data_IF_408291437343
#
_entry.id   IF_408291437343
#
_cell.length_a   1.000
_cell.length_b   1.000
_cell.length_c   1.000
_cell.angle_alpha   90.00
_cell.angle_beta   90.00
_cell.angle_gamma   90.00
#
_symmetry.space_group_name_H-M   'P 1'
#
loop_
_entity.id
_entity.type
_entity.pdbx_description
1 polymer ?
#
# COMPACT_ATOMS: atom_id res chain seq x y z
N UNK A 1 31.00 -14.62 -34.21
CA UNK A 1 30.26 -13.81 -34.41
C UNK A 1 29.24 -14.41 -33.61
N UNK A 2 28.74 -13.53 -32.74
CA UNK A 2 27.62 -14.31 -31.44
C UNK A 2 26.61 -13.28 -32.13
N UNK A 3 25.46 -14.50 -32.62
CA UNK A 3 24.18 -13.91 -33.06
C UNK A 3 23.43 -13.63 -31.55
N UNK A 4 23.40 -12.91 -31.46
CA UNK A 4 22.35 -12.51 -30.15
C UNK A 4 20.92 -12.45 -30.72
N UNK A 5 20.16 -13.60 -29.64
CA UNK A 5 18.67 -13.93 -29.39
C UNK A 5 18.20 -13.10 -30.09
N UNK A 6 17.56 -13.04 -30.78
CA UNK A 6 16.13 -11.96 -31.05
C UNK A 6 15.17 -12.07 -30.02
N UNK A 7 15.53 -10.79 -29.06
CA UNK A 7 14.78 -10.73 -27.78
C UNK A 7 13.12 -10.19 -28.06
N UNK A 8 12.69 -10.80 -27.95
CA UNK A 8 10.69 -10.41 -28.61
C UNK A 8 10.63 -9.55 -27.20
N UNK A 9 10.68 -8.14 -27.91
CA UNK A 9 10.63 -6.99 -27.30
C UNK A 9 9.19 -7.20 -26.69
N UNK A 10 8.20 -7.97 -27.79
CA UNK A 10 6.77 -7.86 -26.80
C UNK A 10 6.72 -8.69 -25.67
N UNK A 11 7.27 -9.79 -25.31
CA UNK A 11 7.08 -10.27 -24.34
C UNK A 11 7.80 -9.79 -22.67
N UNK A 12 8.82 -8.98 -23.09
CA UNK A 12 9.58 -8.04 -22.08
C UNK A 12 8.73 -6.35 -21.99
N UNK A 13 7.98 -6.11 -23.03
CA UNK A 13 6.96 -5.36 -22.66
C UNK A 13 5.80 -6.03 -21.96
N UNK A 14 5.07 -7.23 -22.74
CA UNK A 14 4.35 -7.61 -21.67
C UNK A 14 4.21 -8.06 -20.34
N UNK A 15 6.12 -8.42 -19.87
CA UNK A 15 6.05 -8.35 -18.32
C UNK A 15 6.09 -7.19 -17.70
N UNK A 16 7.07 -6.51 -18.27
CA UNK A 16 6.57 -4.83 -17.91
C UNK A 16 5.42 -4.24 -17.40
N UNK A 17 4.69 -4.66 -18.45
CA UNK A 17 3.11 -4.36 -18.69
C UNK A 17 2.62 -5.00 -17.13
N UNK A 18 2.16 -6.07 -17.15
CA UNK A 18 2.10 -7.18 -16.33
C UNK A 18 2.84 -6.57 -14.70
N UNK A 19 4.10 -6.15 -14.86
CA UNK A 19 4.58 -6.33 -13.70
C UNK A 19 3.72 -4.52 -13.25
N UNK A 20 3.59 -3.45 -14.08
CA UNK A 20 3.13 -2.04 -13.99
C UNK A 20 1.49 -2.02 -13.49
N UNK A 21 0.86 -3.34 -14.22
CA UNK A 21 -0.48 -3.92 -13.64
C UNK A 21 -0.78 -4.70 -12.56
N UNK A 22 0.53 -4.99 -11.58
CA UNK A 22 0.59 -5.37 -10.33
C UNK A 22 0.26 -4.54 -9.26
N UNK A 23 0.80 -3.24 -9.92
CA UNK A 23 0.80 -1.76 -9.14
C UNK A 23 -0.44 -1.56 -9.13
N UNK A 24 -1.51 -1.37 -10.25
CA UNK A 24 -2.49 -0.96 -10.34
C UNK A 24 -4.21 -1.38 -9.67
N UNK A 25 -4.10 -2.66 -8.66
CA UNK A 25 -5.49 -2.48 -8.22
C UNK A 25 -5.64 -2.69 -7.07
N UNK A 26 -4.92 -1.73 -6.72
CA UNK A 26 -5.34 -1.24 -5.75
C UNK A 26 -5.43 0.24 -5.27
N UNK A 27 -6.51 1.06 -5.62
CA UNK A 27 -6.77 2.68 -4.99
C UNK A 27 -8.56 2.74 -5.10
N UNK A 28 -9.39 1.72 -4.60
CA UNK A 28 -10.34 1.91 -4.05
C UNK A 28 -10.56 3.66 -3.58
N UNK A 29 -9.36 3.83 -3.18
CA UNK A 29 -10.24 5.65 -2.42
C UNK A 29 -9.15 6.58 -2.67
N UNK A 30 -9.56 7.46 -3.08
CA UNK A 30 -8.65 8.58 -3.46
C UNK A 30 -7.93 9.50 -2.11
N UNK A 31 -6.44 8.77 -1.86
CA UNK A 31 -6.09 9.54 -0.41
C UNK A 31 -5.97 11.36 -0.76
N UNK A 32 -6.77 11.58 0.36
CA UNK A 32 -6.06 13.15 0.73
C UNK A 32 -5.47 13.38 2.41
N UNK A 33 -4.36 13.96 2.00
CA UNK A 33 -3.50 14.44 3.52
C UNK A 33 -3.70 15.75 3.89
N UNK A 34 -4.76 15.90 4.97
CA UNK A 34 -4.68 17.61 5.26
C UNK A 34 -3.62 18.30 6.84
N UNK A 35 -3.01 17.17 6.98
CA UNK A 35 -2.04 16.95 8.61
C UNK A 35 -1.26 18.63 8.27
N UNK A 36 -1.51 19.56 9.54
CA UNK A 36 -0.67 20.60 9.15
C UNK A 36 -1.47 22.01 8.93
N UNK A 37 -2.66 21.96 7.78
CA UNK A 37 -3.60 22.35 7.67
C UNK A 37 -4.43 22.91 8.40
N UNK A 38 -4.49 24.70 8.67
CA UNK A 38 -5.29 25.42 9.28
C UNK A 38 -6.73 25.32 9.15
N UNK A 39 -7.61 24.07 9.74
CA UNK A 39 -9.10 24.07 9.37
C UNK A 39 -9.97 24.49 10.12
N UNK A 40 -11.06 25.33 9.93
CA UNK A 40 -11.54 25.52 11.01
C UNK A 40 -13.15 25.86 9.98
N UNK A 41 -14.55 26.46 10.36
CA UNK A 41 -15.63 26.14 10.09
C UNK A 41 -15.39 27.10 8.90
N UNK A 42 -14.74 28.18 9.11
CA UNK A 42 -14.78 29.32 7.93
C UNK A 42 -13.80 29.04 7.21
N UNK A 43 -12.62 28.54 7.01
CA UNK A 43 -12.08 27.46 6.19
C UNK A 43 -12.05 26.29 5.92
N UNK A 44 -13.18 25.62 5.70
CA UNK A 44 -13.17 24.07 5.77
C UNK A 44 -12.57 23.13 4.99
N UNK A 45 -12.22 22.11 4.62
CA UNK A 45 -12.05 21.45 3.21
C UNK A 45 -13.04 20.95 2.54
N UNK A 46 -13.12 21.45 0.97
CA UNK A 46 -13.78 21.37 0.43
C UNK A 46 -13.72 20.01 -0.54
N UNK A 47 -15.06 19.31 -0.15
CA UNK A 47 -15.10 17.72 -0.70
C UNK A 47 -16.32 17.66 -1.85
N UNK A 48 -15.64 17.73 -3.31
CA UNK A 48 -15.58 17.58 -4.61
C UNK A 48 -16.34 16.77 -4.70
N UNK A 49 -17.00 16.17 -5.63
CA UNK A 49 -17.78 15.00 -6.39
C UNK A 49 -17.94 14.05 -5.12
N UNK A 50 -19.19 14.38 -4.10
CA UNK A 50 -19.08 13.53 -2.99
C UNK A 50 -19.44 11.80 -2.79
N UNK A 51 -19.95 11.69 -4.15
CA UNK A 51 -20.23 9.98 -4.17
C UNK A 51 -19.10 9.51 -4.64
N UNK A 52 -18.04 9.76 -4.92
CA UNK A 52 -16.81 9.43 -5.45
C UNK A 52 -16.00 9.32 -4.23
N UNK A 53 -15.43 7.71 -4.22
CA UNK A 53 -14.39 7.34 -3.03
C UNK A 53 -13.45 8.29 -2.29
N UNK A 54 -13.63 8.79 -1.23
CA UNK A 54 -12.00 9.84 -0.92
C UNK A 54 -12.03 9.29 0.39
N UNK A 55 -10.78 9.30 0.94
CA UNK A 55 -10.17 9.10 2.30
C UNK A 55 -9.85 10.25 2.51
N UNK A 56 -10.40 10.88 3.35
CA UNK A 56 -9.53 12.16 4.06
C UNK A 56 -8.66 11.57 5.11
N UNK A 57 -7.73 11.98 5.54
CA UNK A 57 -6.74 11.78 6.54
C UNK A 57 -6.25 12.89 7.10
N UNK A 58 -7.40 13.24 8.57
CA UNK A 58 -6.66 14.26 9.33
C UNK A 58 -6.44 14.48 10.79
N UNK A 59 -5.89 15.24 11.63
CA UNK A 59 -5.35 15.44 12.65
C UNK A 59 -6.09 16.30 13.52
N UNK A 60 -6.79 16.06 14.47
CA UNK A 60 -7.31 17.18 16.10
C UNK A 60 -6.38 17.20 16.64
N UNK A 61 -5.96 18.66 16.61
CA UNK A 61 -5.20 19.22 17.87
C UNK A 61 -5.82 20.65 18.43
N UNK A 62 -6.46 19.84 19.59
CA UNK A 62 -7.12 21.34 20.25
C UNK A 62 -8.70 21.51 19.93
N UNK A 63 -8.78 21.80 18.31
CA UNK A 63 -10.00 21.92 17.77
C UNK A 63 -10.62 20.87 16.68
N UNK A 64 -12.11 20.68 16.44
CA UNK A 64 -12.51 19.95 15.54
C UNK A 64 -12.39 20.15 14.33
N UNK A 65 -12.00 19.33 13.59
CA UNK A 65 -11.54 19.29 12.19
C UNK A 65 -13.18 19.84 10.55
N UNK A 66 -13.25 20.50 9.78
CA UNK A 66 -14.62 20.90 9.10
C UNK A 66 -14.52 20.46 7.62
N UNK A 67 -15.47 19.45 7.03
CA UNK A 67 -15.50 19.44 5.89
C UNK A 67 -16.86 20.03 4.79
N UNK A 68 -16.62 20.56 4.23
CA UNK A 68 -17.69 20.66 3.38
C UNK A 68 -18.14 20.41 1.97
N UNK A 69 -19.17 20.26 1.61
CA UNK A 69 -19.86 19.67 0.22
C UNK A 69 -21.08 20.59 -0.01
N UNK A 70 -20.53 21.02 -1.50
CA UNK A 70 -21.45 21.94 -2.45
C UNK A 70 -22.00 20.40 -3.69
N UNK A 71 -23.01 20.33 -3.72
CA UNK A 71 -23.53 19.31 -5.02
C UNK A 71 -24.62 20.33 -5.38
N UNK A 72 -25.38 20.38 -6.91
CA UNK A 72 -26.06 21.12 -7.55
C UNK A 72 -27.04 19.69 -8.03
N UNK A 73 -26.73 19.00 -7.10
CA UNK A 73 -28.03 17.54 -7.94
C UNK A 73 -28.01 16.77 -6.04
N UNK A 74 -29.14 16.12 -6.47
CA UNK A 74 -29.40 15.11 -5.20
C UNK A 74 -27.98 14.30 -5.17
N UNK A 75 -27.74 13.64 -4.09
CA UNK A 75 -26.53 12.62 -4.40
C UNK A 75 -27.10 11.65 -3.08
N UNK A 76 -26.18 10.32 -3.02
CA UNK A 76 -26.42 9.44 -2.11
C UNK A 76 -24.81 10.14 -0.90
N UNK A 77 -25.25 10.60 -0.11
CA UNK A 77 -24.28 11.10 0.89
C UNK A 77 -23.90 9.63 1.74
N UNK A 78 -22.26 9.24 1.60
CA UNK A 78 -21.70 8.35 2.67
C UNK A 78 -20.67 8.56 3.39
N UNK A 79 -20.87 8.31 4.85
CA UNK A 79 -19.32 8.82 6.06
C UNK A 79 -19.10 7.60 6.70
N UNK A 80 -17.76 7.32 6.62
CA UNK A 80 -17.19 6.07 7.35
C UNK A 80 -16.44 6.95 8.52
N UNK A 81 -16.03 6.59 9.11
CA UNK A 81 -15.06 6.96 10.45
C UNK A 81 -13.73 5.62 10.53
N UNK A 82 -12.70 6.33 10.63
CA UNK A 82 -11.88 5.31 11.23
C UNK A 82 -10.30 5.56 12.01
N UNK A 83 -9.98 5.18 12.91
CA UNK A 83 -8.53 5.24 13.93
C UNK A 83 -7.57 4.41 13.32
N UNK A 84 -6.61 4.87 13.37
CA UNK A 84 -5.20 4.43 13.29
C UNK A 84 -4.83 3.30 14.32
N UNK A 85 -4.01 2.15 14.22
CA UNK A 85 -3.70 1.50 15.43
C UNK A 85 -1.85 1.39 15.56
N UNK A 86 -1.24 1.99 14.97
CA UNK A 86 -0.06 1.80 14.57
C UNK A 86 0.60 2.52 15.89
N UNK A 87 1.64 1.69 16.46
CA UNK A 87 2.50 1.62 17.87
C UNK A 87 2.49 3.47 17.96
N UNK A 88 1.89 3.85 18.97
CA UNK A 88 2.23 5.29 20.09
C UNK A 88 0.91 6.27 19.02
N UNK A 89 0.22 5.87 18.07
CA UNK A 89 -0.96 6.40 17.22
C UNK A 89 -2.24 5.82 17.91
N UNK A 90 -2.36 5.24 18.87
CA UNK A 90 -3.94 4.67 19.44
C UNK A 90 -4.40 5.50 19.82
N UNK A 91 -5.32 5.98 18.83
CA UNK A 91 -6.43 7.50 19.20
C UNK A 91 -7.57 7.15 19.91
N UNK A 92 -8.24 8.43 20.98
CA UNK A 92 -9.57 9.00 20.88
C UNK A 92 -10.61 8.25 20.08
N UNK A 93 -11.05 7.25 20.18
CA UNK A 93 -12.63 7.77 19.14
C UNK A 93 -13.06 8.69 18.90
N UNK A 94 -13.32 8.99 17.57
CA UNK A 94 -14.06 9.96 16.98
C UNK A 94 -15.25 10.02 16.77
N UNK A 95 -16.40 11.01 16.54
CA UNK A 95 -17.00 11.37 16.24
C UNK A 95 -17.54 12.24 14.58
N UNK A 96 -18.41 12.09 14.14
CA UNK A 96 -19.04 12.93 12.99
C UNK A 96 -20.34 13.19 13.19
N UNK A 97 -20.64 14.78 12.59
CA UNK A 97 -22.05 15.36 12.59
C UNK A 97 -21.77 15.62 11.11
N UNK A 98 -22.71 15.55 10.71
CA UNK A 98 -23.56 16.57 9.26
C UNK A 98 -24.65 17.26 9.38
N UNK A 99 -24.19 18.70 9.13
CA UNK A 99 -25.48 19.75 9.30
C UNK A 99 -25.91 20.01 7.80
N UNK A 100 -26.88 20.56 7.36
CA UNK A 100 -27.57 21.29 6.01
C UNK A 100 -27.17 22.29 6.30
N UNK A 101 -27.53 23.04 5.01
CA UNK A 101 -27.20 24.34 5.08
C UNK A 101 -28.31 25.38 6.26
N UNK A 102 -28.96 25.33 6.89
CA UNK A 102 -29.97 25.67 8.13
C UNK A 102 -29.44 25.40 9.54
N UNK A 103 -28.57 24.24 9.51
CA UNK A 103 -27.79 24.22 10.37
C UNK A 103 -28.32 22.66 11.28
N UNK A 104 -29.26 22.12 10.61
CA UNK A 104 -30.38 21.14 11.14
C UNK A 104 -29.79 19.97 10.54
N UNK A 105 -29.14 18.93 11.91
CA UNK A 105 -28.41 17.92 12.21
C UNK A 105 -29.01 16.87 11.43
N UNK A 106 -28.32 16.57 10.26
CA UNK A 106 -28.93 15.38 9.30
C UNK A 106 -28.50 14.26 9.28
N UNK A 107 -27.18 13.97 9.85
CA UNK A 107 -26.81 12.43 9.74
C UNK A 107 -25.67 12.52 11.52
N UNK A 108 -25.86 11.56 12.14
CA UNK A 108 -24.36 12.16 12.99
C UNK A 108 -23.56 9.88 13.38
N UNK A 109 -22.87 10.17 13.45
CA UNK A 109 -21.90 9.03 13.63
C UNK A 109 -21.10 8.87 14.94
N UNK A 110 -22.30 8.77 15.98
CA UNK A 110 -21.62 8.85 17.77
C UNK A 110 -20.46 7.16 17.83
N UNK A 111 -19.34 8.13 18.11
CA UNK A 111 -17.99 7.34 17.70
C UNK A 111 -18.02 7.16 19.43
N UNK A 112 -18.70 7.51 20.49
CA UNK A 112 -17.96 7.39 21.58
C UNK A 112 -19.11 6.22 22.06
N UNK A 113 -20.44 5.72 20.94
CA UNK A 113 -21.48 4.85 21.36
C UNK A 113 -21.65 4.25 20.52
N UNK A 114 -20.47 3.59 19.70
CA UNK A 114 -20.45 2.36 18.80
C UNK A 114 -19.54 1.50 19.22
N UNK A 115 -19.66 0.41 18.30
CA UNK A 115 -18.37 -0.60 18.39
C UNK A 115 -17.00 -0.45 17.49
N UNK A 116 -16.14 -0.63 17.92
CA UNK A 116 -15.26 0.00 16.81
C UNK A 116 -14.29 -1.68 16.78
N UNK A 117 -14.11 -1.80 15.31
CA UNK A 117 -13.74 -3.40 15.46
C UNK A 117 -12.32 -3.25 14.88
N UNK A 118 -11.45 -4.29 15.09
CA UNK A 118 -10.01 -4.21 13.92
C UNK A 118 -10.34 -4.11 12.72
N UNK A 119 -9.66 -3.53 11.51
CA UNK A 119 -9.75 -3.51 10.62
C UNK A 119 -8.40 -3.11 10.01
N UNK A 120 -7.81 -4.08 8.47
CA UNK A 120 -7.18 -3.85 7.93
C UNK A 120 -7.32 -3.46 6.18
N UNK A 121 -6.79 -2.15 6.22
CA UNK A 121 -7.42 -1.40 5.26
C UNK A 121 -6.32 -1.87 3.86
N UNK A 122 -6.77 -2.79 3.23
CA UNK A 122 -5.67 -4.00 2.16
C UNK A 122 -5.26 -3.24 1.13
N UNK A 123 -5.23 -1.45 0.61
CA UNK A 123 -4.65 -0.77 -0.42
C UNK A 123 -3.73 0.05 -0.21
N UNK A 124 -4.16 0.23 1.10
CA UNK A 124 -3.10 1.41 1.97
C UNK A 124 -2.03 0.10 2.79
N UNK A 125 -2.43 -0.90 3.65
CA UNK A 125 -1.72 -1.80 4.01
C UNK A 125 -1.49 -1.19 5.14
N UNK A 126 -2.41 -0.19 6.01
CA UNK A 126 -2.40 0.01 7.31
C UNK A 126 -3.38 -0.89 8.23
N UNK A 127 -3.25 -1.06 9.34
CA UNK A 127 -4.45 -1.18 10.67
C UNK A 127 -5.21 0.15 10.95
N UNK A 128 -6.32 0.04 11.18
CA UNK A 128 -7.04 0.70 11.74
C UNK A 128 -8.31 -0.07 13.00
N UNK A 129 -8.98 1.01 13.78
CA UNK A 129 -10.48 0.72 14.20
C UNK A 129 -10.94 1.09 13.08
N UNK A 130 -11.95 0.63 12.88
CA UNK A 130 -13.60 0.54 12.15
C UNK A 130 -14.31 1.04 12.88
N UNK A 131 -15.10 2.70 12.49
CA UNK A 131 -16.12 2.80 14.01
C UNK A 131 -17.45 3.15 12.85
N UNK A 132 -18.19 4.13 13.23
CA UNK A 132 -19.75 3.96 12.68
C UNK A 132 -19.74 4.11 11.07
N UNK A 133 -20.84 4.14 10.69
CA UNK A 133 -20.70 4.45 8.99
C UNK A 133 -22.31 4.93 8.85
N UNK A 134 -22.34 5.22 8.12
CA UNK A 134 -24.12 6.06 7.61
C UNK A 134 -23.89 6.49 6.22
N UNK A 135 -25.38 6.20 5.75
CA UNK A 135 -25.80 6.72 4.55
C UNK A 135 -26.79 6.79 4.27
N UNK A 136 -27.45 8.28 3.49
CA UNK A 136 -28.68 9.31 3.29
C UNK A 136 -28.53 9.62 2.32
N UNK A 137 -29.59 9.54 1.24
CA UNK A 137 -30.10 10.57 0.18
C UNK A 137 -30.23 11.86 0.66
N UNK A 138 -29.76 12.64 0.42
CA UNK A 138 -29.69 13.99 0.30
C UNK A 138 -29.79 15.04 -0.93
N UNK A 139 -31.07 16.11 -1.36
CA UNK A 139 -31.17 16.46 -1.89
C UNK A 139 -29.88 17.89 -2.53
N UNK A 140 -30.42 18.35 -3.37
CA UNK A 140 -29.01 19.19 -3.75
C UNK A 140 -28.82 20.38 -2.62
N UNK A 141 -27.51 20.98 -2.15
CA UNK A 141 -27.53 21.78 -1.37
C UNK A 141 -25.89 21.96 -1.10
N UNK A 142 -25.76 21.93 0.37
CA UNK A 142 -24.47 22.77 1.05
C UNK A 142 -24.47 21.80 2.17
N UNK A 143 -23.69 21.18 2.49
CA UNK A 143 -23.65 20.54 3.96
C UNK A 143 -22.08 20.87 4.18
N UNK A 144 -22.44 20.27 6.38
CA UNK A 144 -20.75 20.54 6.37
C UNK A 144 -20.73 19.38 7.80
N UNK A 145 -19.40 19.33 7.22
CA UNK A 145 -19.42 17.44 7.96
C UNK A 145 -18.14 18.09 9.38
N UNK A 146 -18.68 17.74 10.48
CA UNK A 146 -17.58 18.31 11.70
C UNK A 146 -16.95 16.97 12.39
N UNK A 147 -15.86 16.86 12.25
CA UNK A 147 -15.68 15.18 13.00
C UNK A 147 -14.52 16.23 14.21
N UNK A 148 -14.85 15.58 15.67
CA UNK A 148 -14.42 15.55 16.74
C UNK A 148 -14.61 14.60 17.52
N UNK A 149 -13.80 14.54 18.77
CA UNK A 149 -14.12 13.68 19.80
C UNK A 149 -13.85 15.08 20.94
N UNK A 150 -14.23 14.16 23.05
CA UNK A 150 -14.05 15.03 23.61
C UNK A 150 -12.96 15.75 23.87
N UNK A 151 -11.70 15.29 23.61
CA UNK A 151 -10.57 16.45 24.16
C UNK A 151 -9.92 17.04 22.63
N UNK A 152 -10.33 16.97 21.49
CA UNK A 152 -10.38 17.51 20.22
C UNK A 152 -9.05 16.80 19.95
N UNK A 153 -8.49 15.61 20.20
CA UNK A 153 -6.87 14.88 20.07
C UNK A 153 -6.90 13.92 19.18
N UNK A 154 -5.68 13.74 18.43
CA UNK A 154 -5.50 12.44 17.88
C UNK A 154 -6.04 12.28 16.27
N UNK A 155 -5.35 11.57 15.77
CA UNK A 155 -5.31 11.35 14.09
C UNK A 155 -6.84 10.66 13.52
N UNK A 156 -7.44 10.54 12.47
CA UNK A 156 -8.57 10.33 12.04
C UNK A 156 -8.59 9.94 10.66
N UNK A 157 -9.62 8.97 10.28
CA UNK A 157 -9.69 8.70 8.73
C UNK A 157 -11.05 9.20 8.46
N UNK A 158 -11.06 9.84 7.61
CA UNK A 158 -12.93 9.86 7.10
C UNK A 158 -12.89 9.52 6.16
N UNK A 159 -13.61 8.63 5.26
CA UNK A 159 -14.44 7.89 4.02
C UNK A 159 -15.41 8.95 3.94
N UNK A 160 -15.65 9.83 2.33
CA UNK A 160 -16.75 10.23 2.01
C UNK A 160 -17.07 9.85 0.55
N UNK A 161 -18.29 9.30 0.43
CA UNK A 161 -18.35 8.49 -0.68
C UNK A 161 -18.43 7.09 -1.05
N UNK A 162 -19.04 6.61 -2.10
CA UNK A 162 -18.62 4.56 -1.85
C UNK A 162 -18.18 4.66 -3.37
N UNK A 163 -18.60 5.62 -4.05
CA UNK A 163 -18.06 4.89 -5.59
C UNK A 163 -16.68 4.91 -6.10
N UNK A 164 -16.40 4.28 -6.41
CA UNK A 164 -14.91 3.57 -6.66
C UNK A 164 -14.30 4.13 -8.06
N UNK A 165 -13.46 5.36 -7.93
CA UNK A 165 -12.52 5.66 -9.18
C UNK A 165 -11.20 5.73 -9.60
N UNK A 166 -10.81 5.41 -10.13
CA UNK A 166 -9.48 5.35 -10.61
C UNK A 166 -8.64 6.07 -11.71
N UNK A 167 -9.03 7.73 -11.96
CA UNK A 167 -8.20 8.17 -13.16
C UNK A 167 -6.70 8.61 -13.09
N UNK A 168 -6.54 8.50 -13.84
CA UNK A 168 -4.67 8.61 -14.00
C UNK A 168 -4.23 9.54 -13.54
N UNK A 169 -4.60 10.75 -13.37
CA UNK A 169 -4.15 11.65 -12.12
C UNK A 169 -4.08 11.69 -11.07
N UNK A 170 -4.97 10.49 -10.44
CA UNK A 170 -5.13 10.14 -8.84
C UNK A 170 -4.14 9.15 -8.87
N UNK A 171 -3.86 8.49 -9.82
CA UNK A 171 -2.56 7.12 -9.56
C UNK A 171 -1.30 8.19 -9.57
N UNK A 172 -0.97 9.25 -10.23
CA UNK A 172 -0.01 10.00 -10.29
C UNK A 172 0.31 10.74 -9.12
N UNK A 173 -1.10 11.22 -8.33
CA UNK A 173 -0.88 11.97 -7.12
C UNK A 173 -0.38 11.25 -6.12
N UNK A 174 -1.30 9.60 -5.67
CA UNK A 174 -0.98 8.29 -4.96
C UNK A 174 0.59 8.38 -5.27
N UNK A 175 1.14 8.42 -6.00
CA UNK A 175 2.55 8.39 -5.57
C UNK A 175 3.22 8.59 -4.76
N UNK A 176 2.66 10.16 -4.85
CA UNK A 176 3.31 10.96 -3.83
C UNK A 176 2.69 11.50 -2.60
N UNK A 177 1.61 10.92 -2.55
CA UNK A 177 0.85 11.37 -1.38
C UNK A 177 0.90 9.84 -0.54
N UNK A 178 1.09 8.82 -0.92
CA UNK A 178 1.33 7.56 -0.21
C UNK A 178 2.63 7.52 0.65
N UNK A 179 3.59 7.54 0.21
CA UNK A 179 5.05 8.05 1.24
C UNK A 179 4.66 8.97 2.11
N UNK A 180 4.06 9.94 1.60
CA UNK A 180 3.57 10.87 2.39
C UNK A 180 2.57 10.86 4.28
N UNK A 181 1.71 10.25 3.55
CA UNK A 181 0.84 9.44 4.40
C UNK A 181 1.36 8.34 5.14
N UNK A 182 2.28 7.55 4.99
CA UNK A 182 2.67 6.37 5.88
C UNK A 182 3.93 7.39 6.88
N UNK A 183 5.08 8.24 6.16
CA UNK A 183 5.58 8.71 7.04
C UNK A 183 4.62 9.84 8.17
N UNK A 184 4.01 10.97 7.69
CA UNK A 184 3.48 11.82 8.70
C UNK A 184 2.37 11.41 9.29
N UNK A 185 1.47 10.24 8.69
CA UNK A 185 0.19 9.95 9.20
C UNK A 185 0.55 9.03 10.47
N UNK A 186 1.28 8.13 9.20
CA UNK A 186 1.23 6.06 10.21
C UNK A 186 2.70 5.96 11.15
N UNK A 187 3.47 7.56 10.91
CA UNK A 187 4.87 7.51 11.48
C UNK A 187 5.72 6.29 10.81
N UNK A 188 5.52 5.44 9.80
CA UNK A 188 6.69 4.71 8.72
C UNK A 188 7.76 5.58 8.26
N UNK A 189 8.63 5.87 8.47
CA UNK A 189 9.93 5.74 7.93
C UNK A 189 9.80 6.06 6.45
N UNK A 190 9.63 6.94 5.68
CA UNK A 190 9.94 6.45 4.09
C UNK A 190 10.99 5.89 3.73
N UNK A 191 12.26 5.78 4.18
CA UNK A 191 13.62 4.84 4.47
C UNK A 191 13.10 3.56 4.07
N UNK A 192 12.48 3.16 5.45
CA UNK A 192 11.42 1.63 5.51
C UNK A 192 10.99 0.99 4.03
N UNK A 193 10.28 2.28 3.48
CA UNK A 193 9.29 1.58 2.16
C UNK A 193 10.19 1.90 1.51
N UNK A 194 11.81 2.68 0.89
CA UNK A 194 12.29 2.81 -0.16
C UNK A 194 13.24 1.51 -0.29
N UNK A 195 13.64 1.34 1.55
CA UNK A 195 14.27 -0.04 1.47
C UNK A 195 13.55 -1.28 1.06
N UNK A 196 12.39 -1.41 1.69
CA UNK A 196 11.96 -2.42 1.45
C UNK A 196 11.96 -2.95 -0.48
N UNK A 197 11.00 -1.78 -0.77
CA UNK A 197 11.40 -1.33 -1.98
C UNK A 197 12.41 -2.65 -3.25
N UNK A 198 13.78 -0.83 -2.60
CA UNK A 198 14.99 -1.55 -3.04
C UNK A 198 15.37 -3.06 -3.25
N UNK A 199 15.29 -3.65 -1.97
CA UNK A 199 14.99 -4.86 -1.57
C UNK A 199 14.28 -6.17 -2.34
N UNK A 200 12.87 -5.76 -2.52
CA UNK A 200 12.27 -6.42 -3.52
C UNK A 200 12.58 -6.30 -4.79
N UNK A 201 13.11 -5.13 -5.55
CA UNK A 201 13.28 -5.03 -6.61
C UNK A 201 15.00 -5.86 -6.84
N UNK A 202 15.68 -6.07 -6.37
CA UNK A 202 16.64 -6.22 -6.71
C UNK A 202 16.63 -8.24 -6.23
N UNK A 203 16.14 -8.10 -5.24
CA UNK A 203 15.73 -9.99 -5.55
C UNK A 203 14.77 -10.31 -6.58
N UNK A 204 13.40 -10.03 -7.03
CA UNK A 204 12.51 -10.47 -7.42
C UNK A 204 13.04 -10.22 -9.09
N UNK A 205 13.85 -8.39 -9.28
CA UNK A 205 14.41 -8.53 -10.71
C UNK A 205 15.18 -9.36 -10.89
N UNK A 206 16.20 -9.93 -9.82
CA UNK A 206 17.89 -11.22 -10.12
C UNK A 206 16.40 -12.13 -10.61
N UNK A 207 15.80 -12.66 -9.60
CA UNK A 207 15.05 -14.26 -9.74
C UNK A 207 14.51 -14.26 -10.89
N UNK A 208 13.70 -13.18 -12.04
CA UNK A 208 12.74 -13.18 -13.04
C UNK A 208 13.09 -13.36 -14.38
N UNK A 209 14.94 -12.41 -13.83
CA UNK A 209 16.03 -12.50 -14.91
C UNK A 209 16.25 -13.93 -15.13
N UNK A 210 16.50 -14.69 -13.95
CA UNK A 210 17.37 -16.12 -14.16
C UNK A 210 16.19 -17.26 -14.20
N UNK A 211 15.15 -16.95 -13.85
CA UNK A 211 13.94 -17.96 -14.57
C UNK A 211 13.68 -17.75 -16.07
N UNK A 212 13.77 -16.54 -16.98
CA UNK A 212 13.46 -16.27 -18.21
C UNK A 212 14.53 -16.98 -18.89
N UNK A 213 16.04 -16.60 -18.43
CA UNK A 213 17.17 -17.39 -19.14
C UNK A 213 17.11 -18.54 -18.48
N UNK A 214 16.80 -19.35 -17.60
CA UNK A 214 16.26 -20.80 -17.12
C UNK A 214 15.58 -21.65 -18.21
N UNK A 215 14.54 -21.01 -18.46
CA UNK A 215 13.47 -21.14 -19.35
C UNK A 215 14.13 -21.44 -20.53
N UNK A 216 14.72 -20.44 -21.18
CA UNK A 216 15.43 -20.19 -22.72
C UNK A 216 16.64 -21.14 -22.69
N UNK A 217 17.37 -21.42 -21.70
CA UNK A 217 18.49 -22.38 -21.86
C UNK A 217 17.64 -23.60 -21.66
N UNK A 218 17.10 -24.01 -21.97
CA UNK A 218 16.53 -25.52 -22.56
C UNK A 218 16.49 -25.44 -24.04
N UNK A 219 16.87 -24.79 -24.42
CA UNK A 219 16.34 -24.90 -25.94
C UNK A 219 18.40 -25.02 -26.44
N UNK A 220 19.28 -24.92 -25.76
CA UNK A 220 20.59 -25.46 -26.06
C UNK A 220 21.48 -24.54 -24.63
N UNK A 221 22.69 -25.58 -25.57
CA UNK A 221 23.79 -25.86 -24.26
C UNK A 221 24.86 -24.15 -24.22
N UNK A 222 25.09 -23.54 -25.49
CA UNK A 222 25.12 -21.95 -25.14
C UNK A 222 24.40 -21.36 -24.30
N UNK A 223 22.79 -20.81 -24.07
CA UNK A 223 22.06 -20.42 -23.28
C UNK A 223 22.44 -20.89 -22.23
N UNK A 224 22.41 -22.02 -21.90
CA UNK A 224 23.12 -22.68 -20.73
C UNK A 224 24.30 -22.08 -19.75
N UNK A 225 25.16 -22.37 -20.82
CA UNK A 225 26.16 -21.26 -20.51
C UNK A 225 26.54 -19.59 -20.05
N UNK A 226 25.44 -19.49 -20.75
CA UNK A 226 25.07 -17.83 -20.56
C UNK A 226 24.46 -17.57 -19.58
N UNK A 227 23.60 -18.70 -19.19
CA UNK A 227 22.71 -18.85 -18.06
C UNK A 227 23.70 -18.65 -16.77
N UNK A 228 24.80 -19.47 -16.76
CA UNK A 228 25.01 -19.46 -15.58
C UNK A 228 26.11 -18.32 -15.47
N UNK A 229 26.99 -17.65 -16.64
CA UNK A 229 27.47 -16.94 -16.29
C UNK A 229 26.58 -15.23 -15.53
N UNK A 230 25.63 -15.18 -16.72
CA UNK A 230 24.37 -14.19 -15.65
C UNK A 230 24.45 -14.57 -14.57
N UNK A 231 23.78 -15.44 -14.02
CA UNK A 231 23.41 -16.06 -12.82
C UNK A 231 24.49 -16.01 -11.78
N UNK A 232 25.78 -15.89 -12.09
CA UNK A 232 27.04 -15.35 -11.13
C UNK A 232 26.91 -13.94 -10.99
N UNK A 233 26.68 -12.88 -12.03
CA UNK A 233 26.69 -11.41 -11.52
C UNK A 233 25.56 -11.30 -10.83
N UNK A 234 23.98 -12.05 -11.20
CA UNK A 234 22.62 -11.69 -10.43
C UNK A 234 22.65 -12.54 -8.79
N UNK A 235 23.59 -13.07 -8.71
CA UNK A 235 23.33 -14.01 -7.20
C UNK A 235 23.57 -12.70 -5.85
N UNK A 236 24.82 -12.32 -6.82
CA UNK A 236 25.13 -11.20 -5.45
C UNK A 236 24.13 -10.32 -4.63
N UNK A 237 23.51 -9.62 -6.35
CA UNK A 237 22.36 -8.78 -6.55
C UNK A 237 21.14 -9.16 -5.55
N UNK A 238 20.42 -10.57 -6.35
CA UNK A 238 20.07 -11.34 -5.34
C UNK A 238 19.83 -11.76 -3.54
N UNK A 239 21.01 -11.69 -3.23
CA UNK A 239 21.44 -12.06 -1.72
C UNK A 239 21.32 -10.39 -1.54
N UNK A 240 21.59 -9.49 -1.69
CA UNK A 240 21.66 -7.51 -1.11
C UNK A 240 20.17 -7.87 -1.22
N UNK A 241 19.58 -8.15 -2.13
CA UNK A 241 18.33 -7.43 -2.13
C UNK A 241 17.59 -8.47 -0.83
N UNK A 242 17.59 -9.78 -0.53
CA UNK A 242 17.10 -10.66 0.05
C UNK A 242 17.21 -10.23 1.97
N UNK A 243 18.70 -9.84 1.86
CA UNK A 243 19.47 -9.28 2.95
C UNK A 243 18.44 -8.13 3.46
N UNK A 244 18.51 -6.84 2.32
CA UNK A 244 17.76 -5.82 2.85
C UNK A 244 16.51 -5.94 3.13
N UNK A 245 15.82 -6.84 2.85
CA UNK A 245 14.04 -6.89 2.89
C UNK A 245 14.28 -7.79 4.07
N UNK A 246 15.24 -8.76 4.69
CA UNK A 246 15.01 -9.57 5.66
C UNK A 246 15.72 -8.57 6.68
N UNK A 247 16.44 -7.35 7.18
CA UNK A 247 16.81 -6.80 7.92
C UNK A 247 15.68 -5.60 7.93
N UNK A 248 15.24 -5.07 7.00
CA UNK A 248 13.91 -4.01 7.16
C UNK A 248 12.76 -5.06 7.64
N UNK A 249 12.40 -6.41 7.26
CA UNK A 249 11.19 -6.82 7.58
C UNK A 249 11.57 -7.21 9.69
N UNK A 250 12.83 -8.07 9.89
CA UNK A 250 13.18 -7.80 11.41
C UNK A 250 12.96 -6.27 11.92
N UNK A 251 12.96 -5.30 11.73
CA UNK A 251 12.67 -4.05 12.29
C UNK A 251 11.63 -3.89 12.61
N UNK A 252 10.70 -4.38 11.20
CA UNK A 252 8.90 -4.18 11.14
C UNK A 252 8.32 -5.00 13.12
N UNK A 253 9.04 -6.27 12.88
CA UNK A 253 8.39 -7.23 13.67
C UNK A 253 9.13 -6.99 14.95
N UNK A 254 10.53 -6.34 14.91
CA UNK A 254 10.87 -5.82 16.37
C UNK A 254 9.96 -4.72 16.94
N UNK A 255 9.28 -3.93 16.10
CA UNK A 255 8.65 -2.66 16.83
C UNK A 255 6.88 -3.50 16.89
N UNK A 256 6.37 -4.06 16.49
CA UNK A 256 4.95 -5.02 16.53
C UNK A 256 5.26 -6.11 16.48
N UNK A 257 5.94 -7.35 17.77
CA UNK A 257 6.19 -9.02 17.87
C UNK A 257 4.94 -9.69 17.85
N UNK A 258 3.67 -8.84 18.65
CA UNK A 258 2.27 -9.31 18.63
C UNK A 258 1.84 -9.62 17.33
N UNK A 259 2.42 -8.67 16.10
CA UNK A 259 1.92 -9.47 14.67
C UNK A 259 1.43 -10.81 14.22
N UNK A 260 0.66 -10.98 14.31
CA UNK A 260 0.62 -13.28 13.84
C UNK A 260 0.60 -13.01 12.48
N UNK A 261 0.06 -12.24 11.77
CA UNK A 261 0.06 -12.26 10.33
C UNK A 261 2.07 -11.95 10.23
N UNK A 262 2.46 -11.06 10.48
CA UNK A 262 3.88 -10.72 10.28
C UNK A 262 4.78 -12.09 11.19
N UNK A 263 4.87 -12.78 12.08
CA UNK A 263 4.74 -14.10 12.26
C UNK A 263 5.42 -15.34 11.27
N UNK A 264 3.75 -15.27 10.60
CA UNK A 264 4.02 -16.35 9.75
C UNK A 264 4.55 -15.42 8.10
N UNK A 265 4.42 -14.74 7.56
CA UNK A 265 5.45 -13.80 6.91
C UNK A 265 6.85 -14.23 7.42
N UNK A 266 6.97 -14.28 8.38
CA UNK A 266 8.55 -14.64 8.92
C UNK A 266 9.18 -15.59 8.73
N UNK A 267 8.18 -16.82 8.42
CA UNK A 267 8.31 -18.09 8.31
C UNK A 267 8.65 -17.95 6.94
N UNK A 268 7.79 -17.09 5.88
CA UNK A 268 7.97 -17.85 4.55
C UNK A 268 9.03 -17.26 4.36
N UNK A 269 10.02 -15.98 5.11
CA UNK A 269 11.03 -15.35 4.90
C UNK A 269 12.39 -16.08 5.03
N UNK A 270 12.04 -17.09 5.87
CA UNK A 270 13.21 -18.43 6.65
C UNK A 270 13.01 -19.00 5.31
N UNK A 271 12.17 -19.33 4.09
CA UNK A 271 12.18 -20.57 3.82
C UNK A 271 12.69 -19.89 1.79
N UNK A 272 12.56 -18.60 2.22
CA UNK A 272 12.90 -17.45 1.08
C UNK A 272 14.78 -17.52 1.22
N UNK A 273 14.69 -17.34 2.35
CA UNK A 273 16.55 -17.35 3.02
C UNK A 273 17.30 -19.03 2.50
N UNK A 274 16.54 -19.91 2.73
CA UNK A 274 16.99 -21.15 2.42
C UNK A 274 16.96 -21.67 1.13
N UNK A 275 15.93 -21.43 0.34
CA UNK A 275 15.70 -21.52 -1.40
C UNK A 275 16.89 -20.45 -1.87
N UNK A 276 17.12 -19.14 -1.35
CA UNK A 276 18.51 -18.15 -2.21
C UNK A 276 19.44 -18.85 -1.83
N UNK A 277 19.66 -19.37 -1.02
CA UNK A 277 21.13 -20.38 -0.73
C UNK A 277 21.38 -21.10 -2.07
N UNK A 278 20.12 -21.77 -1.84
CA UNK A 278 20.09 -23.20 -2.65
C UNK A 278 19.83 -22.72 -4.37
N UNK A 279 19.59 -21.82 -4.57
CA UNK A 279 19.36 -20.75 -6.22
C UNK A 279 20.93 -20.47 -6.23
N UNK A 280 21.71 -19.75 -5.20
CA UNK A 280 22.81 -19.12 -5.41
C UNK A 280 23.86 -20.65 -5.44
N UNK A 281 24.13 -21.44 -4.78
CA UNK A 281 24.89 -22.28 -4.96
C UNK A 281 24.86 -23.29 -6.39
N UNK A 282 23.73 -23.32 -6.36
CA UNK A 282 23.36 -24.31 -7.72
C UNK A 282 23.80 -23.50 -9.46
N UNK A 283 23.45 -22.21 -9.23
CA UNK A 283 23.70 -21.04 -10.10
C UNK A 283 25.22 -20.83 -10.23
N UNK A 284 26.32 -20.47 -9.50
CA UNK A 284 27.72 -20.57 -9.63
C UNK A 284 28.35 -21.76 -9.29
N UNK A 285 27.99 -22.69 -9.30
CA UNK A 285 29.15 -24.06 -9.97
C UNK A 285 28.77 -24.27 -11.27
N UNK A 286 29.42 -23.35 -11.94
CA UNK A 286 29.35 -23.44 -13.85
C UNK A 286 30.17 -24.78 -13.60
N UNK A 287 29.38 -25.86 -14.05
CA UNK A 287 30.86 -27.06 -13.98
C UNK A 287 29.62 -28.52 -14.64
N UNK A 288 28.96 -29.03 -13.30
CA UNK A 288 28.08 -30.62 -13.80
C UNK A 288 26.71 -30.54 -13.16
N UNK A 289 26.44 -28.93 -12.86
CA UNK A 289 24.91 -29.37 -11.98
C UNK A 289 23.71 -28.81 -12.79
N UNK A 290 22.75 -29.14 -12.67
CA UNK A 290 21.71 -28.84 -13.58
C UNK A 290 21.37 -27.75 -12.79
N UNK A 291 20.68 -26.89 -13.82
CA UNK A 291 20.28 -25.12 -13.93
C UNK A 291 18.91 -25.90 -12.66
N UNK A 292 18.84 -24.34 -11.30
CA UNK A 292 17.95 -25.24 -10.52
C UNK A 292 16.65 -24.35 -11.31
N UNK A 293 16.09 -24.82 -11.70
CA UNK A 293 14.90 -24.27 -12.26
C UNK A 293 13.52 -24.05 -11.05
N UNK A 294 13.39 -25.67 -10.70
CA UNK A 294 11.64 -25.74 -10.06
C UNK A 294 12.49 -24.46 -8.51
N UNK A 295 13.37 -24.62 -7.86
CA UNK A 295 13.81 -23.58 -6.73
C UNK A 295 13.57 -22.40 -7.10
N UNK A 296 14.18 -21.89 -8.17
CA UNK A 296 13.62 -20.86 -8.88
C UNK A 296 12.84 -20.43 -8.92
N UNK A 297 11.58 -21.17 -9.32
CA UNK A 297 10.29 -21.03 -9.69
C UNK A 297 9.56 -21.27 -8.48
N UNK A 298 9.46 -21.50 -7.45
CA UNK A 298 8.79 -21.67 -6.05
C UNK A 298 9.45 -20.26 -5.42
N UNK A 299 10.43 -20.07 -5.54
CA UNK A 299 11.53 -18.69 -4.92
C UNK A 299 10.71 -17.42 -5.60
N UNK A 300 10.26 -17.96 -6.65
CA UNK A 300 9.71 -16.66 -7.55
C UNK A 300 8.29 -16.39 -6.86
N UNK A 301 7.57 -17.18 -6.66
CA UNK A 301 6.06 -17.52 -6.17
C UNK A 301 6.46 -17.39 -4.70
N UNK A 302 7.28 -17.27 -4.06
CA UNK A 302 7.20 -17.18 -2.25
C UNK A 302 7.59 -15.52 -2.58
N UNK A 303 8.26 -15.23 -3.27
CA UNK A 303 8.46 -13.52 -3.17
C UNK A 303 7.39 -12.69 -4.01
#
# INVERSE_FOLDING_TARGET
MLKIPNINSGLIALIFVLLLVSISMANAHQPRLDIGTSVSIENPIMVDDPEISKAFYGELDGKPVYYQIHSPQPFQLYVNLLVPTSPGQGGELVSAEVTDSSGEMIMFLNGTNSTWTPYFEEFGGDYYLKGPEATLNVPAGTYNIRVFNTQNQGKYSIAIGKIESFPANEAISALFTLPLLKEQFFSKPVSTLFFEFLGIILAMGSLMTLLTLMVKSRKSDELTSITFLVGGILTPLLWIGTIITTLVWAGVIYQNPKNILGLFNSLILMIILILTWRVNSKTRDAGKEKLPFISTFILVILW
#
